data_IF_307161078640
#
_entry.id   IF_307161078640
#
_cell.length_a   1.000
_cell.length_b   1.000
_cell.length_c   1.000
_cell.angle_alpha   90.00
_cell.angle_beta   90.00
_cell.angle_gamma   90.00
#
_symmetry.space_group_name_H-M   'P 1'
#
loop_
_entity.id
_entity.type
_entity.pdbx_description
1 polymer ?
#
# COMPACT_ATOMS: atom_id res chain seq x y z
N UNK A 1 19.71 24.87 -10.00
CA UNK A 1 18.04 25.62 -9.32
C UNK A 1 18.38 25.18 -7.69
N UNK A 2 17.63 25.43 -6.91
CA UNK A 2 17.94 24.71 -5.39
C UNK A 2 17.07 23.63 -5.69
N UNK A 3 17.67 22.92 -4.80
CA UNK A 3 17.48 21.21 -4.63
C UNK A 3 15.79 21.42 -4.11
N UNK A 4 14.94 20.78 -3.99
CA UNK A 4 14.02 20.34 -3.46
C UNK A 4 14.04 19.75 -2.14
N UNK A 5 13.54 19.81 -1.00
CA UNK A 5 14.01 18.88 0.53
C UNK A 5 12.86 17.89 0.32
N UNK A 6 12.98 16.32 0.37
CA UNK A 6 12.36 15.67 0.34
C UNK A 6 12.49 14.97 1.34
N UNK A 7 11.44 14.71 2.44
CA UNK A 7 11.32 13.33 3.78
C UNK A 7 10.65 12.93 3.50
N UNK A 8 11.49 11.33 3.65
CA UNK A 8 11.54 10.12 2.83
C UNK A 8 11.02 9.00 4.61
N UNK A 9 9.81 8.68 4.77
CA UNK A 9 9.68 8.39 5.54
C UNK A 9 9.60 7.11 6.08
N UNK A 10 10.39 5.75 6.92
CA UNK A 10 10.29 4.36 6.29
C UNK A 10 10.22 3.99 7.54
N UNK A 11 10.26 2.95 8.42
CA UNK A 11 9.76 1.64 8.98
C UNK A 11 8.65 1.82 9.46
N UNK A 12 8.14 2.85 10.53
CA UNK A 12 6.41 2.60 11.15
C UNK A 12 6.24 1.06 12.32
N UNK A 13 5.76 1.81 13.27
CA UNK A 13 4.61 0.88 14.13
C UNK A 13 3.80 -0.29 13.49
N UNK A 14 4.17 -0.83 12.53
CA UNK A 14 3.37 -1.72 11.50
C UNK A 14 4.19 -3.64 11.40
N UNK A 15 3.40 -4.60 11.07
CA UNK A 15 3.73 -5.76 10.62
C UNK A 15 5.00 -5.57 9.60
N UNK A 16 4.88 -4.68 8.53
CA UNK A 16 5.50 -4.84 7.08
C UNK A 16 6.75 -3.66 7.62
N UNK A 17 7.27 -3.41 9.07
CA UNK A 17 8.54 -2.37 9.19
C UNK A 17 9.21 -2.78 8.04
N UNK A 18 9.86 -4.11 8.01
CA UNK A 18 10.69 -4.52 7.55
C UNK A 18 10.74 -3.99 5.93
N UNK A 19 9.47 -4.66 5.27
CA UNK A 19 9.50 -4.21 3.81
C UNK A 19 9.12 -2.66 3.98
N UNK A 20 9.13 -1.88 4.64
CA UNK A 20 9.28 -0.15 4.48
C UNK A 20 10.78 0.06 4.20
N UNK A 21 11.37 -0.62 5.24
CA UNK A 21 13.05 -0.34 5.17
C UNK A 21 13.46 -0.81 4.14
N UNK A 22 13.32 -1.68 3.22
CA UNK A 22 13.95 -2.27 1.98
C UNK A 22 13.45 -1.36 1.16
N UNK A 23 12.03 -1.19 0.95
CA UNK A 23 11.22 -0.28 -0.07
C UNK A 23 12.10 1.14 0.26
N UNK A 24 12.11 1.79 1.17
CA UNK A 24 13.17 3.06 1.52
C UNK A 24 14.58 2.86 1.18
N UNK A 25 15.16 1.76 1.00
CA UNK A 25 16.66 1.75 0.62
C UNK A 25 16.45 2.23 -0.87
N UNK A 26 15.42 1.66 -1.43
CA UNK A 26 15.54 1.19 -3.38
C UNK A 26 15.10 3.06 -3.50
N UNK A 27 14.35 3.41 -2.68
CA UNK A 27 13.55 4.83 -2.44
C UNK A 27 14.91 5.88 -2.85
N UNK A 28 15.70 5.52 -1.46
CA UNK A 28 17.15 6.84 -1.22
C UNK A 28 18.42 6.67 -2.31
N UNK A 29 18.13 5.09 -2.73
CA UNK A 29 19.42 5.10 -3.60
C UNK A 29 18.86 5.43 -5.31
N UNK A 30 17.44 5.63 -5.78
CA UNK A 30 17.05 6.23 -6.48
C UNK A 30 16.80 7.48 -6.78
N UNK A 31 16.57 8.41 -5.59
CA UNK A 31 16.45 9.36 -5.49
C UNK A 31 17.70 10.60 -6.38
N UNK A 32 17.22 11.62 -7.13
CA UNK A 32 18.00 12.12 -7.70
C UNK A 32 18.81 13.45 -7.17
N UNK A 33 20.00 12.57 -6.54
CA UNK A 33 20.77 13.81 -6.14
C UNK A 33 21.26 15.25 -6.08
N UNK A 34 20.99 15.26 -7.59
CA UNK A 34 20.97 16.52 -8.14
C UNK A 34 19.66 17.59 -7.98
N UNK A 35 19.04 16.86 -7.83
CA UNK A 35 17.65 17.09 -7.91
C UNK A 35 16.80 17.51 -6.31
N UNK A 36 17.12 16.51 -5.63
CA UNK A 36 16.50 16.52 -4.14
C UNK A 36 17.82 16.57 -3.14
N UNK A 37 17.54 16.78 -1.86
CA UNK A 37 18.19 17.13 -0.28
C UNK A 37 17.18 16.06 0.26
N UNK A 38 17.77 14.97 0.93
CA UNK A 38 17.04 14.25 1.30
C UNK A 38 16.95 13.73 2.86
N UNK A 39 16.01 13.90 3.54
CA UNK A 39 15.87 13.87 5.00
C UNK A 39 15.45 12.51 5.41
N UNK A 40 16.23 11.36 5.66
CA UNK A 40 15.74 10.38 6.11
C UNK A 40 14.95 10.09 7.55
N UNK A 41 13.97 9.82 7.88
CA UNK A 41 13.05 9.92 8.93
C UNK A 41 12.71 8.46 9.13
N UNK A 42 13.35 7.72 9.95
CA UNK A 42 12.86 6.66 10.73
C UNK A 42 11.83 6.53 11.57
N UNK A 43 10.95 5.60 11.50
CA UNK A 43 10.09 5.46 12.78
C UNK A 43 10.38 3.97 13.39
N UNK A 44 10.67 3.64 14.31
CA UNK A 44 10.82 2.61 14.90
C UNK A 44 9.15 1.54 15.22
N UNK A 45 9.26 0.17 15.43
CA UNK A 45 8.15 -0.53 15.98
C UNK A 45 7.44 -0.33 17.08
N UNK A 46 7.88 0.43 18.02
CA UNK A 46 7.77 1.27 18.91
C UNK A 46 6.90 2.73 18.98
N UNK A 47 6.80 3.02 17.73
CA UNK A 47 6.50 4.49 17.18
C UNK A 47 7.02 5.46 17.39
N UNK A 48 8.81 5.43 17.61
CA UNK A 48 9.24 6.68 17.65
C UNK A 48 10.12 7.30 16.47
N UNK A 49 10.34 8.25 16.45
CA UNK A 49 10.62 9.10 15.23
C UNK A 49 11.82 9.59 15.35
N UNK A 50 12.74 9.63 14.35
CA UNK A 50 14.26 9.95 14.58
C UNK A 50 14.32 10.01 12.86
N UNK A 51 14.99 11.40 12.99
CA UNK A 51 16.37 11.90 11.82
C UNK A 51 17.19 11.13 11.91
N UNK A 52 17.43 10.54 10.45
CA UNK A 52 18.16 9.02 10.49
C UNK A 52 20.02 10.09 9.41
N UNK A 53 20.79 9.67 9.89
CA UNK A 53 21.92 10.41 9.25
C UNK A 53 23.11 9.22 8.89
N UNK A 54 22.66 8.09 9.63
CA UNK A 54 23.74 6.84 8.96
C UNK A 54 23.59 6.65 7.32
N UNK A 55 24.31 5.51 6.92
CA UNK A 55 24.17 5.12 5.32
C UNK A 55 22.91 4.22 5.41
N UNK A 56 22.60 4.31 3.99
CA UNK A 56 21.37 3.61 3.32
C UNK A 56 21.38 2.23 3.50
N UNK A 57 22.26 1.47 3.98
CA UNK A 57 22.80 0.35 4.19
C UNK A 57 22.28 -0.10 5.48
N UNK A 58 22.57 0.73 6.28
CA UNK A 58 21.85 0.43 7.61
C UNK A 58 20.47 0.25 7.87
N UNK A 59 19.72 0.85 6.76
CA UNK A 59 17.98 0.81 6.92
C UNK A 59 17.82 -1.43 6.72
N UNK A 60 18.04 -1.54 5.79
CA UNK A 60 17.93 -3.32 4.80
C UNK A 60 18.49 -3.81 6.42
N UNK A 61 19.83 -3.62 7.15
CA UNK A 61 20.11 -4.33 8.58
C UNK A 61 19.49 -4.32 9.54
N UNK A 62 18.08 -2.91 9.23
CA UNK A 62 17.71 -2.99 10.94
C UNK A 62 18.95 -1.68 11.75
N UNK A 63 20.35 -1.67 11.38
CA UNK A 63 20.71 -0.78 12.10
C UNK A 63 21.14 0.56 12.41
N UNK A 64 19.66 0.62 11.74
CA UNK A 64 19.34 2.38 11.52
C UNK A 64 18.72 2.60 13.14
N UNK A 65 18.40 1.93 13.47
CA UNK A 65 17.85 2.74 15.08
C UNK A 65 18.70 2.46 16.40
N UNK A 66 19.99 1.91 16.35
CA UNK A 66 20.97 1.93 17.00
C UNK A 66 22.01 2.96 16.50
N UNK A 67 22.11 3.79 15.15
CA UNK A 67 22.65 4.97 15.18
C UNK A 67 22.77 5.92 15.98
N UNK A 68 24.29 6.17 16.42
CA UNK A 68 24.65 7.11 17.35
C UNK A 68 24.36 9.15 17.08
N UNK A 69 23.95 8.86 15.30
CA UNK A 69 23.99 9.84 14.79
C UNK A 69 22.60 10.41 15.02
N UNK A 70 21.30 9.43 15.18
CA UNK A 70 20.09 9.91 15.44
C UNK A 70 19.96 10.72 16.02
N UNK A 71 18.60 11.66 15.80
CA UNK A 71 17.80 12.38 16.39
C UNK A 71 16.53 12.59 16.49
N UNK A 72 15.63 12.34 17.74
CA UNK A 72 14.80 12.86 17.74
C UNK A 72 13.76 13.89 16.71
N UNK A 73 12.65 12.84 16.50
CA UNK A 73 11.99 13.90 15.33
C UNK A 73 10.82 13.91 15.78
N UNK A 74 10.16 14.45 14.92
CA UNK A 74 8.50 14.21 14.87
C UNK A 74 7.62 15.44 13.53
N UNK A 75 7.09 15.41 13.08
CA UNK A 75 6.07 16.29 12.41
C UNK A 75 5.01 17.00 12.68
N UNK A 76 5.10 18.34 13.08
CA UNK A 76 4.60 19.22 13.92
C UNK A 76 3.57 19.97 12.88
N UNK A 77 2.04 19.76 13.05
CA UNK A 77 0.64 20.41 12.51
C UNK A 77 1.46 22.22 12.93
N UNK A 78 1.13 22.67 12.02
CA UNK A 78 0.73 24.14 12.13
C UNK A 78 1.56 24.50 11.07
N UNK A 79 1.50 25.85 10.96
CA UNK A 79 2.12 26.93 9.65
C UNK A 79 3.34 27.61 9.57
N UNK A 80 3.62 27.27 10.83
CA UNK A 80 4.81 28.32 11.39
C UNK A 80 6.09 27.39 11.34
N UNK A 81 5.97 26.07 11.72
CA UNK A 81 7.11 25.07 12.04
C UNK A 81 8.13 24.42 10.78
N UNK A 82 7.52 24.83 9.46
CA UNK A 82 7.69 23.79 7.94
C UNK A 82 7.63 22.87 8.46
N UNK A 83 6.99 22.29 9.32
CA UNK A 83 6.36 21.14 9.12
C UNK A 83 7.14 19.60 10.06
N UNK A 84 8.63 19.48 9.72
CA UNK A 84 9.33 18.80 10.41
C UNK A 84 10.23 19.24 11.66
N UNK A 85 10.14 18.84 12.57
CA UNK A 85 11.34 19.03 13.49
C UNK A 85 12.20 18.06 14.43
N UNK A 86 13.29 18.71 14.54
CA UNK A 86 14.33 18.02 15.58
C UNK A 86 14.65 18.41 16.49
N UNK A 87 15.01 17.45 17.91
CA UNK A 87 14.75 17.59 19.10
C UNK A 87 16.63 16.87 19.42
N UNK A 88 17.70 18.51 19.36
CA UNK A 88 19.04 18.08 19.81
C UNK A 88 19.26 19.07 20.67
N UNK A 89 19.93 18.44 22.17
CA UNK A 89 20.75 19.09 22.79
C UNK A 89 19.77 19.95 23.64
N UNK A 90 18.56 19.47 23.88
CA UNK A 90 17.09 20.74 24.37
C UNK A 90 16.37 21.52 23.55
N UNK A 91 17.45 21.39 21.79
CA UNK A 91 16.88 22.94 21.45
C UNK A 91 16.27 22.18 20.14
N UNK A 92 14.63 22.45 20.04
CA UNK A 92 14.13 21.97 18.99
C UNK A 92 14.20 22.78 17.45
N UNK A 93 14.64 21.97 16.40
CA UNK A 93 15.01 23.17 15.39
C UNK A 93 14.30 22.86 14.25
N UNK A 94 13.33 23.19 13.54
CA UNK A 94 12.67 23.54 12.37
C UNK A 94 13.68 22.90 11.13
N UNK A 95 12.77 21.76 10.37
CA UNK A 95 13.71 21.60 9.25
C UNK A 95 12.41 22.15 8.17
N UNK A 96 12.88 22.36 7.06
CA UNK A 96 12.14 23.02 6.32
C UNK A 96 11.89 21.80 5.09
N UNK A 97 10.50 21.17 4.83
CA UNK A 97 10.86 20.37 3.87
C UNK A 97 9.50 20.36 3.24
N UNK A 98 9.66 20.36 1.53
CA UNK A 98 9.24 20.57 0.08
C UNK A 98 8.34 19.44 -0.33
N UNK A 99 8.48 18.40 0.30
CA UNK A 99 7.52 17.12 0.15
C UNK A 99 7.43 15.76 1.10
N UNK A 100 6.87 15.32 1.46
CA UNK A 100 7.06 14.11 1.88
C UNK A 100 6.92 13.15 1.33
N UNK A 101 7.90 12.30 1.32
CA UNK A 101 7.99 10.55 0.73
C UNK A 101 6.93 9.50 1.30
N UNK A 102 6.61 9.07 2.21
CA UNK A 102 6.00 8.20 2.86
C UNK A 102 6.12 7.24 2.32
N UNK A 103 7.16 6.24 2.88
CA UNK A 103 7.19 4.39 1.92
C UNK A 103 7.67 3.82 4.06
N UNK A 104 5.80 3.76 3.76
CA UNK A 104 5.31 2.97 4.96
C UNK A 104 4.24 2.08 4.54
N UNK A 105 4.18 0.67 5.41
CA UNK A 105 3.37 -0.12 4.46
C UNK A 105 2.13 -0.77 5.72
N UNK A 106 1.10 -0.93 5.30
CA UNK A 106 0.19 -1.24 6.51
C UNK A 106 -0.39 -0.39 7.15
N UNK A 107 -1.18 -0.86 8.87
CA UNK A 107 -1.09 0.20 9.50
C UNK A 107 -0.46 1.43 9.77
N UNK A 108 -1.37 2.63 9.75
CA UNK A 108 -0.28 4.19 10.18
C UNK A 108 0.01 4.64 8.63
N UNK A 109 0.04 3.80 8.11
CA UNK A 109 0.83 3.80 6.23
C UNK A 109 0.11 4.33 5.33
N UNK A 110 -0.91 3.59 5.50
CA UNK A 110 -2.10 3.30 3.91
C UNK A 110 -3.49 3.28 4.09
N UNK A 111 -3.68 3.68 5.99
CA UNK A 111 -5.07 3.92 6.28
C UNK A 111 -5.69 5.19 6.21
N UNK A 112 -4.74 6.12 5.68
CA UNK A 112 -5.44 7.69 6.17
C UNK A 112 -4.75 8.48 7.40
N UNK A 113 -4.09 7.81 8.35
CA UNK A 113 -3.27 8.04 9.52
C UNK A 113 -2.04 8.99 9.17
N UNK A 114 -1.05 8.38 8.89
CA UNK A 114 -0.26 9.83 8.29
C UNK A 114 -0.42 10.46 7.14
N UNK A 115 -1.20 10.25 6.38
CA UNK A 115 -1.55 11.39 5.48
C UNK A 115 -2.79 12.16 5.94
N UNK A 116 -3.27 12.13 6.97
CA UNK A 116 -3.66 13.23 8.35
C UNK A 116 -2.70 13.95 9.15
N UNK A 117 -1.82 13.35 9.41
CA UNK A 117 -0.87 14.01 9.68
C UNK A 117 0.13 15.32 8.89
N UNK A 118 0.38 14.88 7.51
CA UNK A 118 0.47 15.43 6.98
C UNK A 118 -0.17 16.50 6.12
N UNK A 119 -1.92 16.46 6.05
CA UNK A 119 -2.65 17.66 5.84
C UNK A 119 -2.70 18.67 6.86
N UNK A 120 -2.68 17.74 7.95
CA UNK A 120 -2.44 19.15 9.34
C UNK A 120 -1.09 19.74 9.17
N UNK A 121 -0.38 19.45 9.22
CA UNK A 121 0.89 20.10 9.16
C UNK A 121 1.24 20.81 7.71
N UNK A 122 0.00 20.40 6.50
CA UNK A 122 0.31 21.34 5.67
C UNK A 122 1.50 21.21 4.07
N UNK A 123 2.26 19.50 4.69
CA UNK A 123 3.22 18.89 3.68
C UNK A 123 2.53 18.24 2.46
N UNK A 124 3.04 19.09 1.39
CA UNK A 124 2.71 17.95 0.03
C UNK A 124 3.56 16.50 0.47
N UNK A 125 2.63 15.65 -0.21
CA UNK A 125 3.06 14.17 0.32
C UNK A 125 2.78 13.68 -1.16
N UNK A 126 3.38 12.38 -0.95
CA UNK A 126 3.58 11.59 -2.45
C UNK A 126 2.57 10.37 -1.68
N UNK A 127 1.32 9.84 -2.37
CA UNK A 127 0.72 8.92 -2.45
C UNK A 127 -0.96 9.50 -2.32
N UNK A 128 -1.64 8.63 -1.89
CA UNK A 128 -2.87 8.69 -1.96
C UNK A 128 -3.51 9.79 -0.92
N UNK A 129 -4.39 10.48 -1.36
CA UNK A 129 -4.75 11.20 -0.18
C UNK A 129 -5.65 10.45 1.42
N UNK A 130 -5.88 11.42 2.36
CA UNK A 130 -6.96 10.72 3.50
C UNK A 130 -7.88 9.68 3.07
N UNK A 131 -8.79 10.22 2.22
CA UNK A 131 -10.15 9.33 2.13
C UNK A 131 -9.86 7.82 0.83
N UNK A 132 -9.21 8.18 0.12
CA UNK A 132 -8.66 7.12 -0.61
C UNK A 132 -7.55 6.31 -0.01
N UNK A 133 -6.62 6.51 1.05
CA UNK A 133 -5.94 5.76 1.52
C UNK A 133 -7.28 4.85 2.77
N UNK A 134 -7.73 5.67 3.64
CA UNK A 134 -8.68 5.05 3.76
C UNK A 134 -10.07 3.87 3.45
N UNK A 135 -10.02 4.20 2.34
CA UNK A 135 -11.19 3.75 2.10
C UNK A 135 -10.75 2.76 1.45
N UNK A 136 -9.48 2.42 0.32
CA UNK A 136 -8.68 1.14 0.34
C UNK A 136 -8.37 0.21 0.93
N UNK A 137 -7.89 0.50 2.03
CA UNK A 137 -7.55 0.26 3.18
C UNK A 137 -8.67 -0.77 4.01
N UNK A 138 -9.77 -0.20 4.02
CA UNK A 138 -11.15 -1.13 4.65
C UNK A 138 -11.51 -1.88 3.31
N UNK A 139 -11.48 -3.38 3.27
CA UNK A 139 -12.06 -4.17 2.33
C UNK A 139 -13.27 -3.98 1.48
N UNK A 140 -14.34 -4.06 3.25
CA UNK A 140 -16.05 -3.94 3.47
C UNK A 140 -16.22 -2.79 2.78
N UNK A 141 -15.49 -0.87 2.43
CA UNK A 141 -16.20 0.03 2.28
C UNK A 141 -15.44 -0.30 0.97
N UNK A 142 -14.27 -0.47 0.56
CA UNK A 142 -14.39 -0.19 -0.85
C UNK A 142 -15.31 -1.13 -1.70
N UNK A 143 -15.45 -2.82 -1.49
CA UNK A 143 -16.17 -3.55 -1.70
C UNK A 143 -17.60 -2.89 -2.20
N UNK A 144 -18.36 -1.99 -1.09
CA UNK A 144 -19.52 -1.54 -1.44
C UNK A 144 -19.74 -0.37 -1.68
N UNK A 145 -18.38 0.51 -2.20
CA UNK A 145 -18.26 1.88 -3.08
C UNK A 145 -18.43 1.10 -4.63
N UNK A 146 -17.65 -0.42 -4.69
CA UNK A 146 -17.59 -0.86 -5.66
C UNK A 146 -19.10 -1.71 -6.35
N UNK A 147 -19.22 -1.98 -5.35
CA UNK A 147 -20.91 -2.60 -5.45
C UNK A 147 -22.17 -1.46 -6.11
N UNK A 148 -21.85 -0.08 -4.80
CA UNK A 148 -22.96 1.01 -5.50
C UNK A 148 -22.69 1.31 -7.24
N UNK A 149 -21.43 1.27 -8.01
CA UNK A 149 -20.87 1.25 -8.94
C UNK A 149 -21.28 -0.30 -10.45
N UNK A 150 -21.72 -0.91 -9.85
CA UNK A 150 -21.80 -2.03 -10.44
C UNK A 150 -20.52 -2.84 -10.85
N UNK A 151 -19.21 -1.99 -10.40
CA UNK A 151 -18.39 -2.82 -10.64
C UNK A 151 -17.57 -4.43 -10.23
N UNK A 152 -17.30 -4.91 -11.79
CA UNK A 152 -17.35 -6.24 -11.42
C UNK A 152 -15.97 -6.30 -10.08
N UNK A 153 -16.39 -6.71 -8.60
CA UNK A 153 -15.40 -7.09 -7.82
C UNK A 153 -15.56 -8.54 -7.33
N UNK A 154 -14.34 -8.91 -6.57
CA UNK A 154 -14.75 -10.73 -5.72
C UNK A 154 -15.79 -10.43 -4.83
N UNK A 155 -16.76 -10.77 -4.58
CA UNK A 155 -17.82 -11.09 -3.55
C UNK A 155 -17.42 -11.27 -2.44
N UNK A 156 -17.87 -11.00 -1.32
CA UNK A 156 -17.87 -11.16 -0.12
C UNK A 156 -18.33 -10.60 0.75
N UNK A 157 -18.62 -10.89 1.95
CA UNK A 157 -19.30 -10.76 3.19
C UNK A 157 -18.26 -10.40 4.12
N UNK A 158 -19.06 -9.54 4.66
CA UNK A 158 -18.63 -9.03 6.33
C UNK A 158 -19.41 -9.57 7.34
N UNK A 159 -18.34 -9.91 8.84
CA UNK A 159 -19.13 -9.90 9.86
C UNK A 159 -18.35 -9.33 10.55
N UNK A 160 -18.80 -8.61 12.17
CA UNK A 160 -18.53 -7.81 12.91
C UNK A 160 -18.38 -8.78 14.30
N UNK A 161 -17.82 -8.73 15.45
CA UNK A 161 -17.67 -8.80 16.90
C UNK A 161 -18.83 -8.29 17.39
N UNK A 162 -19.17 -7.06 17.38
CA UNK A 162 -20.10 -6.29 18.06
C UNK A 162 -21.47 -5.97 17.38
N UNK A 163 -21.83 -7.33 16.48
CA UNK A 163 -23.17 -7.26 15.21
C UNK A 163 -24.11 -7.59 16.11
N UNK A 164 -24.31 -8.32 17.30
CA UNK A 164 -25.09 -9.49 18.24
C UNK A 164 -25.20 -10.74 17.81
N UNK A 165 -24.78 -11.00 16.83
CA UNK A 165 -25.27 -12.40 15.69
C UNK A 165 -23.65 -13.26 15.84
N UNK A 166 -24.18 -14.66 16.41
CA UNK A 166 -22.80 -15.32 16.05
C UNK A 166 -22.77 -15.29 14.82
N UNK A 167 -21.06 -15.54 14.64
CA UNK A 167 -20.55 -15.60 13.21
C UNK A 167 -20.81 -17.08 12.75
N UNK A 168 -20.88 -17.64 13.13
CA UNK A 168 -21.69 -19.45 12.89
C UNK A 168 -22.73 -19.61 12.32
N UNK A 169 -23.87 -18.52 12.76
CA UNK A 169 -25.05 -17.99 12.44
C UNK A 169 -24.87 -17.43 10.67
N UNK A 170 -24.45 -16.71 10.97
CA UNK A 170 -23.70 -15.77 9.86
C UNK A 170 -23.74 -16.80 8.64
N UNK A 171 -22.19 -17.65 8.75
CA UNK A 171 -22.06 -18.22 7.95
C UNK A 171 -23.19 -19.61 7.29
N UNK A 172 -23.85 -20.29 7.98
CA UNK A 172 -24.42 -21.09 8.20
C UNK A 172 -25.88 -20.47 7.27
N UNK A 173 -26.01 -19.36 7.19
CA UNK A 173 -27.34 -18.71 6.10
C UNK A 173 -26.78 -18.59 5.02
N UNK A 174 -25.78 -18.41 4.48
CA UNK A 174 -25.27 -18.12 3.20
C UNK A 174 -24.61 -19.29 2.83
N UNK A 175 -25.48 -20.41 2.11
CA UNK A 175 -24.79 -21.61 1.49
C UNK A 175 -24.13 -20.92 -0.04
N UNK A 176 -23.04 -19.85 -0.45
CA UNK A 176 -22.02 -19.63 -0.72
C UNK A 176 -21.12 -20.96 -0.89
N UNK A 177 -20.48 -21.30 -1.86
CA UNK A 177 -19.58 -21.97 -2.11
C UNK A 177 -18.48 -22.13 -1.52
N UNK A 178 -17.95 -22.92 -1.05
CA UNK A 178 -15.88 -22.55 -0.08
C UNK A 178 -16.01 -21.42 -0.15
N UNK A 179 -15.80 -20.67 1.03
CA UNK A 179 -15.76 -19.55 1.55
C UNK A 179 -14.02 -19.43 1.72
N UNK A 180 -13.67 -18.34 0.86
CA UNK A 180 -11.62 -18.38 1.05
C UNK A 180 -12.07 -17.25 2.20
N UNK A 181 -11.31 -17.54 3.46
CA UNK A 181 -11.52 -16.29 4.61
C UNK A 181 -10.16 -15.69 4.23
N UNK A 182 -10.72 -14.25 4.25
CA UNK A 182 -9.62 -13.11 4.51
C UNK A 182 -9.72 -12.30 6.16
N UNK A 183 -8.46 -12.32 6.08
CA UNK A 183 -9.05 -10.72 7.40
C UNK A 183 -8.99 -9.76 6.88
N UNK A 184 -10.43 -9.19 7.41
CA UNK A 184 -10.18 -7.29 7.10
C UNK A 184 -9.04 -6.59 7.85
N UNK A 185 -8.74 -5.73 7.88
CA UNK A 185 -8.49 -4.59 7.93
C UNK A 185 -7.20 -4.05 8.74
N UNK A 186 -6.13 -3.66 8.77
CA UNK A 186 -5.50 -3.02 9.83
C UNK A 186 -3.98 -3.60 9.57
N UNK A 187 -3.87 -4.59 8.43
CA UNK A 187 -2.45 -5.37 8.78
C UNK A 187 -2.29 -5.72 7.19
N UNK A 188 -2.13 -4.97 6.00
CA UNK A 188 -1.55 -5.21 4.93
C UNK A 188 -1.46 -6.49 4.14
N UNK A 189 -1.58 -7.89 4.82
CA UNK A 189 -1.15 -8.87 4.51
C UNK A 189 -2.73 -9.72 4.90
N UNK A 190 -3.19 -10.67 4.53
CA UNK A 190 -4.07 -11.75 4.79
C UNK A 190 -3.30 -13.14 5.28
N UNK A 191 -3.43 -13.13 6.62
CA UNK A 191 -3.02 -13.73 7.84
C UNK A 191 -3.32 -15.32 7.88
N UNK A 192 -4.43 -15.32 6.82
CA UNK A 192 -4.53 -17.29 6.67
C UNK A 192 -5.35 -17.05 5.02
N UNK A 193 -5.09 -17.98 4.18
CA UNK A 193 -6.05 -18.60 3.40
C UNK A 193 -6.55 -19.84 3.70
N UNK A 194 -7.70 -20.19 3.32
CA UNK A 194 -8.36 -21.67 3.85
C UNK A 194 -8.90 -21.78 2.85
N UNK A 195 -8.78 -22.67 1.96
CA UNK A 195 -9.10 -23.04 0.85
C UNK A 195 -9.84 -24.90 1.34
N UNK A 196 -11.63 -25.15 0.71
CA UNK A 196 -12.05 -26.11 1.55
C UNK A 196 -11.88 -26.52 2.80
N UNK A 197 -11.70 -25.98 3.43
CA UNK A 197 -11.73 -25.90 5.41
C UNK A 197 -12.84 -27.06 5.84
N UNK A 198 -12.56 -27.74 6.47
CA UNK A 198 -14.05 -28.56 7.33
C UNK A 198 -13.93 -27.31 8.01
N UNK A 199 -15.44 -27.22 9.28
CA UNK A 199 -16.04 -26.83 9.74
C UNK A 199 -14.59 -26.18 11.54
N UNK A 200 -13.73 -26.96 11.96
CA UNK A 200 -13.01 -26.55 12.75
C UNK A 200 -11.83 -25.74 12.25
N UNK A 201 -11.53 -25.81 10.60
CA UNK A 201 -10.24 -24.96 10.51
C UNK A 201 -10.98 -23.38 10.40
N UNK A 202 -11.86 -23.47 9.30
CA UNK A 202 -12.51 -21.94 9.70
C UNK A 202 -12.70 -21.50 11.10
N UNK A 203 -13.66 -22.37 12.20
CA UNK A 203 -13.24 -22.00 13.82
C UNK A 203 -12.13 -21.40 13.87
N UNK A 204 -10.65 -22.19 13.59
CA UNK A 204 -9.47 -21.45 14.09
C UNK A 204 -9.22 -20.48 13.37
N UNK A 205 -9.43 -20.33 11.95
CA UNK A 205 -9.21 -19.30 11.37
C UNK A 205 -10.07 -17.63 11.02
N UNK A 206 -11.18 -17.94 11.83
CA UNK A 206 -12.10 -16.54 12.63
C UNK A 206 -11.08 -16.10 14.01
N UNK A 207 -11.02 -17.14 14.89
CA UNK A 207 -10.64 -17.00 16.23
C UNK A 207 -9.22 -16.27 16.02
N UNK A 208 -8.42 -16.94 15.23
CA UNK A 208 -7.39 -15.94 15.15
C UNK A 208 -7.02 -14.78 13.95
N UNK A 209 -8.32 -14.54 12.99
CA UNK A 209 -8.56 -13.30 12.86
C UNK A 209 -8.88 -11.85 14.36
N UNK A 210 -9.91 -12.38 14.69
CA UNK A 210 -10.37 -11.93 15.92
C UNK A 210 -9.63 -11.38 16.87
N UNK A 211 -8.24 -12.25 16.77
CA UNK A 211 -7.47 -11.67 17.86
C UNK A 211 -6.35 -9.98 16.62
N UNK A 212 -6.96 -9.21 15.60
CA UNK A 212 -6.26 -8.54 15.07
C UNK A 212 -7.29 -7.37 14.40
N UNK A 213 -8.72 -8.19 14.42
CA UNK A 213 -9.45 -7.21 14.24
C UNK A 213 -10.94 -7.63 14.67
N UNK A 214 -11.57 -6.03 14.97
CA UNK A 214 -13.16 -6.72 14.81
C UNK A 214 -13.90 -7.13 14.09
N UNK A 215 -13.37 -7.42 13.23
CA UNK A 215 -14.27 -7.55 11.81
C UNK A 215 -13.70 -8.61 10.44
N UNK A 216 -14.44 -9.23 10.22
CA UNK A 216 -13.86 -10.51 9.50
C UNK A 216 -14.73 -10.33 8.14
N UNK A 217 -14.18 -10.61 7.05
CA UNK A 217 -14.55 -10.97 5.28
C UNK A 217 -14.63 -12.23 5.24
N UNK A 218 -15.38 -12.36 4.54
CA UNK A 218 -15.35 -13.84 3.44
C UNK A 218 -15.81 -13.39 2.53
N UNK A 219 -15.01 -14.07 1.64
CA UNK A 219 -14.68 -14.00 -0.08
C UNK A 219 -14.77 -15.03 -0.41
N UNK A 220 -15.81 -15.09 -2.10
CA UNK A 220 -15.97 -16.33 -2.49
C UNK A 220 -14.36 -16.60 -3.47
N UNK A 221 -14.11 -18.20 -3.18
CA UNK A 221 -12.86 -18.15 -3.90
C UNK A 221 -13.25 -17.96 -5.16
N UNK A 222 -11.99 -17.27 -6.04
CA UNK A 222 -11.43 -17.20 -7.27
C UNK A 222 -10.30 -17.93 -7.88
N UNK A 223 -10.86 -19.33 -8.34
CA UNK A 223 -9.78 -20.12 -9.67
C UNK A 223 -9.41 -18.92 -10.80
N UNK A 224 -8.10 -18.74 -11.06
CA UNK A 224 -8.01 -17.41 -11.94
C UNK A 224 -6.85 -17.41 -11.65
N UNK A 225 -6.21 -16.35 -12.71
CA UNK A 225 -4.86 -15.80 -12.50
C UNK A 225 -4.98 -14.66 -11.69
N UNK A 226 -3.85 -14.40 -10.74
CA UNK A 226 -3.41 -13.23 -9.96
C UNK A 226 -3.04 -12.12 -10.98
N UNK A 227 -3.45 -11.06 -11.28
CA UNK A 227 -2.90 -9.61 -11.75
C UNK A 227 -2.80 -8.44 -11.54
N UNK A 228 -1.79 -8.04 -10.99
CA UNK A 228 -1.75 -6.71 -10.56
C UNK A 228 -1.45 -5.40 -11.72
N UNK A 229 -1.78 -4.17 -11.56
CA UNK A 229 -1.89 -2.70 -12.25
C UNK A 229 -0.85 -2.10 -11.56
N UNK A 230 -0.41 -0.96 -12.26
CA UNK A 230 0.24 -0.25 -11.46
C UNK A 230 -0.65 1.26 -12.32
N UNK A 231 -1.19 2.06 -11.25
CA UNK A 231 -1.79 3.53 -11.66
C UNK A 231 -1.31 4.23 -11.30
N UNK A 232 -1.20 5.37 -12.02
CA UNK A 232 -0.45 6.92 -11.52
C UNK A 232 -1.34 7.99 -12.23
N UNK A 233 -1.47 9.25 -11.55
CA UNK A 233 -1.89 10.28 -11.66
C UNK A 233 -2.76 11.09 -10.59
N UNK A 234 -3.27 12.50 -10.93
CA UNK A 234 -4.10 13.01 -10.03
C UNK A 234 -5.50 13.53 -10.82
N UNK A 235 -5.79 14.16 -11.44
CA UNK A 235 -6.82 14.50 -12.43
C UNK A 235 -6.43 13.37 -13.92
N UNK A 236 -5.73 13.30 -14.44
CA UNK A 236 -5.04 12.79 -15.72
C UNK A 236 -4.77 11.21 -15.05
N UNK A 237 -5.20 10.39 -15.18
CA UNK A 237 -4.71 9.34 -14.72
C UNK A 237 -4.44 8.25 -15.90
N UNK A 238 -2.92 7.49 -15.57
CA UNK A 238 -2.76 6.24 -16.63
C UNK A 238 -2.72 5.18 -15.82
N UNK A 239 -2.97 4.19 -16.32
CA UNK A 239 -2.40 2.59 -16.10
C UNK A 239 -1.34 1.53 -16.93
N UNK A 240 -0.75 1.10 -16.29
CA UNK A 240 0.22 0.07 -16.79
C UNK A 240 -0.44 -1.43 -17.34
N UNK A 241 -0.41 -2.09 -18.77
CA UNK A 241 -0.67 -3.25 -18.28
C UNK A 241 -0.30 -3.90 -17.54
N UNK A 242 -1.27 -5.23 -17.13
CA UNK A 242 -1.09 -6.08 -16.01
C UNK A 242 0.09 -6.57 -15.85
N UNK A 243 0.27 -6.71 -14.80
CA UNK A 243 1.77 -8.11 -14.74
C UNK A 243 0.93 -9.25 -14.39
N UNK A 244 1.68 -10.31 -14.24
CA UNK A 244 1.13 -11.81 -13.23
C UNK A 244 2.34 -12.19 -12.28
N UNK A 245 1.22 -12.78 -11.40
CA UNK A 245 2.63 -13.60 -10.34
C UNK A 245 2.06 -14.94 -10.72
N UNK A 246 3.07 -15.27 -11.47
CA UNK A 246 3.56 -17.05 -11.14
C UNK A 246 3.76 -17.75 -10.04
N UNK A 247 2.65 -17.71 -9.21
CA UNK A 247 2.95 -18.88 -8.03
C UNK A 247 3.69 -20.17 -8.32
N UNK A 248 4.56 -19.95 -7.09
CA UNK A 248 5.90 -21.54 -7.75
C UNK A 248 4.70 -23.05 -6.51
N UNK A 249 3.89 -22.49 -5.54
CA UNK A 249 2.91 -23.31 -5.15
C UNK A 249 1.11 -22.63 -5.23
N UNK A 250 0.82 -23.28 -4.79
CA UNK A 250 -1.02 -23.52 -4.32
C UNK A 250 -1.30 -22.04 -3.84
N UNK A 251 -0.56 -21.53 -2.88
CA UNK A 251 -0.46 -20.33 -2.07
C UNK A 251 0.51 -19.86 -2.31
N UNK A 252 0.41 -18.02 -2.40
CA UNK A 252 1.51 -17.20 -2.37
C UNK A 252 1.35 -16.45 -1.23
N UNK A 253 2.66 -16.79 -0.32
CA UNK A 253 2.00 -16.54 1.25
C UNK A 253 3.22 -15.27 1.25
N UNK A 254 3.66 -14.26 2.18
CA UNK A 254 4.25 -13.62 2.95
C UNK A 254 5.80 -13.48 2.68
N UNK A 255 6.05 -14.64 3.15
CA UNK A 255 7.17 -15.62 3.25
C UNK A 255 7.85 -15.61 1.58
N UNK A 256 6.72 -16.13 0.39
CA UNK A 256 6.77 -16.12 -0.73
C UNK A 256 7.04 -14.48 -1.47
N UNK A 257 6.32 -13.60 -0.74
CA UNK A 257 6.64 -12.51 -1.45
C UNK A 257 7.77 -11.70 -1.30
N UNK A 258 8.65 -11.49 -0.18
CA UNK A 258 9.64 -10.66 0.65
C UNK A 258 11.00 -11.57 0.92
N UNK A 259 10.59 -13.07 1.10
CA UNK A 259 12.14 -13.46 1.96
C UNK A 259 12.97 -14.67 0.94
N UNK A 260 12.00 -15.66 0.28
CA UNK A 260 12.06 -16.40 -0.70
C UNK A 260 12.41 -16.30 -2.31
N UNK A 261 12.01 -14.91 -2.71
CA UNK A 261 12.43 -14.52 -4.28
C UNK A 261 12.11 -15.63 -5.02
N UNK A 262 11.08 -16.79 -4.79
CA UNK A 262 11.09 -17.40 -5.81
C UNK A 262 9.65 -17.97 -6.98
N UNK A 263 9.15 -16.89 -6.45
CA UNK A 263 7.69 -16.50 -7.32
C UNK A 263 8.57 -15.52 -8.60
N UNK A 264 7.97 -16.05 -9.50
CA UNK A 264 7.67 -15.24 -11.26
C UNK A 264 7.25 -14.40 -11.10
N UNK A 265 7.59 -13.54 -12.16
CA UNK A 265 6.28 -12.98 -12.20
C UNK A 265 6.24 -12.57 -14.00
N UNK A 266 5.18 -12.31 -14.66
CA UNK A 266 5.46 -12.24 -16.42
C UNK A 266 4.46 -10.44 -16.34
N UNK A 267 5.39 -10.13 -17.21
CA UNK A 267 5.13 -8.70 -17.15
C UNK A 267 5.59 -8.62 -19.13
N UNK A 268 4.43 -8.32 -19.91
CA UNK A 268 2.72 -8.61 -19.22
C UNK A 268 2.02 -9.27 -18.89
N UNK A 269 1.34 -9.88 -18.16
CA UNK A 269 0.65 -10.63 -17.99
C UNK A 269 0.21 -11.84 -19.29
N UNK A 270 0.54 -13.45 -18.92
CA UNK A 270 0.16 -14.12 -20.44
C UNK A 270 -1.69 -14.34 -20.14
N UNK A 271 -2.03 -12.90 -20.90
CA UNK A 271 -3.35 -12.66 -21.41
C UNK A 271 -3.57 -11.88 -22.32
N UNK A 272 -4.80 -12.35 -23.43
CA UNK A 272 -4.78 -11.68 -24.67
C UNK A 272 -4.84 -10.40 -24.58
N UNK A 273 -4.08 -9.39 -25.91
CA UNK A 273 -4.10 -8.21 -25.69
C UNK A 273 -5.69 -7.48 -25.35
N UNK A 274 -6.58 -7.82 -26.15
CA UNK A 274 -7.96 -7.15 -25.30
C UNK A 274 -8.34 -7.54 -23.87
N UNK A 275 -7.56 -8.23 -23.54
CA UNK A 275 -8.06 -8.59 -21.84
C UNK A 275 -7.04 -7.78 -20.94
N UNK A 276 -5.67 -8.15 -21.67
CA UNK A 276 -4.84 -6.55 -20.82
C UNK A 276 -5.07 -5.56 -21.00
N UNK A 277 -5.87 -4.42 -21.64
CA UNK A 277 -6.84 -3.70 -22.18
C UNK A 277 -7.57 -3.27 -20.91
N UNK A 278 -8.32 -4.37 -21.25
CA UNK A 278 -9.52 -4.43 -20.22
C UNK A 278 -9.37 -3.97 -18.86
N UNK A 279 -7.97 -5.06 -18.37
CA UNK A 279 -7.93 -5.20 -16.75
C UNK A 279 -7.26 -3.38 -16.47
N UNK A 280 -6.17 -3.08 -17.44
CA UNK A 280 -5.17 -1.56 -17.27
C UNK A 280 -6.83 -0.77 -17.25
N UNK A 281 -8.12 -0.79 -18.10
CA UNK A 281 -9.03 -0.05 -17.96
C UNK A 281 -10.16 -0.05 -16.80
N UNK A 282 -10.22 -0.90 -16.49
CA UNK A 282 -10.83 -1.37 -14.94
C UNK A 282 -10.02 -0.71 -14.04
N UNK A 283 -8.79 -1.21 -13.83
CA UNK A 283 -7.62 -0.66 -13.02
C UNK A 283 -7.66 0.73 -12.54
N UNK A 284 -7.73 2.07 -13.89
CA UNK A 284 -8.08 3.28 -13.77
C UNK A 284 -9.36 3.31 -13.65
N UNK A 285 -10.01 2.72 -13.54
CA UNK A 285 -11.92 3.29 -13.17
C UNK A 285 -11.95 2.79 -11.56
N UNK A 286 -11.36 1.66 -10.94
CA UNK A 286 -11.43 1.23 -9.73
C UNK A 286 -10.63 2.45 -9.15
N UNK A 287 -9.61 2.62 -9.52
CA UNK A 287 -8.73 3.73 -8.86
C UNK A 287 -9.35 5.11 -8.48
N UNK A 288 -10.04 5.80 -9.80
CA UNK A 288 -11.03 6.69 -9.84
C UNK A 288 -12.21 6.69 -9.22
N UNK A 289 -12.59 5.69 -8.96
CA UNK A 289 -13.95 4.98 -7.90
C UNK A 289 -13.85 5.26 -6.34
N UNK A 290 -12.91 4.92 -6.56
CA UNK A 290 -12.10 4.71 -4.53
C UNK A 290 -11.43 6.40 -4.53
N UNK A 291 -11.31 7.51 -4.73
CA UNK A 291 -10.73 8.67 -4.58
C UNK A 291 -8.94 8.68 -4.29
N UNK A 292 -8.54 7.69 -5.21
CA UNK A 292 -6.95 7.72 -5.28
C UNK A 292 -6.69 8.65 -6.10
N UNK A 293 -5.12 8.93 -5.57
CA UNK A 293 -4.66 9.80 -6.16
C UNK A 293 -2.90 9.72 -5.83
N UNK A 294 -1.95 10.49 -6.98
CA UNK A 294 -0.23 10.06 -6.98
C UNK A 294 -0.24 8.55 -7.56
N UNK A 295 -0.59 7.52 -6.75
CA UNK A 295 -0.35 6.39 -7.23
C UNK A 295 -0.94 5.50 -6.52
N UNK A 296 -1.16 4.13 -6.70
CA UNK A 296 -1.82 2.81 -6.31
C UNK A 296 -1.27 1.74 -7.24
N UNK A 297 -1.66 0.68 -6.56
CA UNK A 297 -1.84 -0.98 -7.55
C UNK A 297 -2.76 -1.39 -6.97
N UNK A 298 -3.35 -2.06 -7.88
CA UNK A 298 -4.40 -2.36 -8.29
C UNK A 298 -4.91 -3.76 -8.43
N UNK A 299 -5.18 -5.02 -7.81
CA UNK A 299 -5.03 -6.31 -7.98
C UNK A 299 -5.95 -7.11 -8.29
N UNK A 300 -6.38 -7.67 -9.55
CA UNK A 300 -7.07 -8.56 -9.69
C UNK A 300 -6.83 -10.04 -9.46
N UNK A 301 -8.59 -10.74 -9.89
CA UNK A 301 -8.33 -11.98 -10.21
C UNK A 301 -8.79 -11.99 -11.93
N UNK A 302 -8.76 -12.97 -13.17
CA UNK A 302 -8.89 -13.11 -14.61
C UNK A 302 -9.29 -14.93 -14.04
N UNK A 303 -10.88 -14.90 -13.71
CA UNK A 303 -11.01 -16.09 -13.68
C UNK A 303 -11.17 -16.88 -14.96
N UNK A 304 -10.63 -18.29 -14.32
CA UNK A 304 -10.81 -19.35 -15.30
C UNK A 304 -11.57 -19.72 -16.19
N UNK A 305 -11.89 -19.97 -17.05
CA UNK A 305 -13.62 -20.25 -18.00
C UNK A 305 -13.92 -19.28 -18.55
N UNK A 306 -14.60 -18.43 -17.41
CA UNK A 306 -15.37 -17.36 -18.05
C UNK A 306 -14.72 -16.17 -18.26
N UNK A 307 -13.19 -15.80 -17.87
CA UNK A 307 -12.21 -15.01 -18.07
C UNK A 307 -13.18 -13.80 -17.96
N UNK A 308 -13.70 -13.42 -16.92
CA UNK A 308 -14.21 -12.51 -15.97
C UNK A 308 -13.21 -11.85 -15.14
N UNK A 309 -12.73 -10.62 -15.53
CA UNK A 309 -12.03 -9.67 -14.17
C UNK A 309 -12.60 -9.65 -13.23
N UNK A 310 -12.20 -9.73 -11.95
CA UNK A 310 -12.75 -9.01 -10.89
C UNK A 310 -11.77 -8.46 -9.58
N UNK A 311 -11.91 -7.27 -9.41
CA UNK A 311 -11.44 -6.31 -8.76
C UNK A 311 -11.13 -7.67 -7.31
N UNK A 312 -9.69 -7.24 -6.85
CA UNK A 312 -9.77 -8.18 -5.34
C UNK A 312 -9.52 -6.77 -4.56
N UNK A 313 -8.04 -5.76 -4.70
CA UNK A 313 -7.86 -5.00 -3.87
C UNK A 313 -7.18 -3.60 -4.37
N UNK A 314 -6.93 -2.69 -3.80
CA UNK A 314 -6.01 -1.34 -4.15
C UNK A 314 -5.40 -0.94 -3.09
N UNK A 315 -3.68 -0.98 -3.47
CA UNK A 315 -2.74 -0.96 -2.56
C UNK A 315 -2.35 0.38 -2.50
N UNK A 316 -2.54 1.68 -1.67
CA UNK A 316 -2.49 2.75 -1.91
C UNK A 316 -0.56 3.32 -1.67
N UNK A 317 0.33 2.75 -0.95
CA UNK A 317 1.39 2.52 -1.06
C UNK A 317 2.22 0.92 -1.36
N UNK A 318 2.14 0.91 -2.45
CA UNK A 318 2.69 -0.05 -2.90
C UNK A 318 4.04 -0.24 -2.58
N UNK A 319 4.42 -1.68 -2.30
CA UNK A 319 6.32 -1.95 -1.97
C UNK A 319 6.93 -1.10 -2.87
N UNK A 320 8.21 -0.58 -2.95
CA UNK A 320 9.16 -0.25 -3.60
C UNK A 320 10.19 -0.88 -3.93
N UNK A 321 10.73 -1.90 -3.24
CA UNK A 321 11.37 -3.11 -3.18
C UNK A 321 11.91 -3.60 -5.00
N UNK A 322 13.29 -3.75 -5.16
CA UNK A 322 13.24 -4.33 -6.37
C UNK A 322 12.48 -5.94 -7.00
N UNK A 323 12.19 -6.45 -6.74
CA UNK A 323 11.51 -7.22 -6.09
C UNK A 323 9.74 -6.78 -6.69
N UNK A 324 9.45 -5.87 -6.10
CA UNK A 324 7.59 -5.41 -5.99
C UNK A 324 7.48 -5.13 -7.47
N UNK A 325 6.11 -5.24 -7.54
CA UNK A 325 5.62 -5.44 -8.45
C UNK A 325 5.00 -3.80 -9.37
N UNK A 326 5.06 -2.86 -8.14
CA UNK A 326 4.29 -1.27 -8.84
C UNK A 326 5.67 -1.02 -9.90
N UNK A 327 6.66 -1.42 -9.32
CA UNK A 327 7.79 -0.09 -9.83
C UNK A 327 8.18 -1.06 -11.22
N UNK A 328 8.40 -2.37 -11.14
CA UNK A 328 8.84 -3.59 -12.09
C UNK A 328 7.63 -2.91 -13.32
N UNK A 329 6.35 -2.91 -12.99
CA UNK A 329 5.25 -2.37 -14.19
C UNK A 329 5.90 -1.35 -15.03
N UNK A 330 5.92 -0.14 -13.67
CA UNK A 330 6.16 1.42 -14.72
C UNK A 330 7.25 1.29 -15.07
N UNK A 331 8.79 0.63 -15.28
CA UNK A 331 10.33 0.36 -15.78
C UNK A 331 9.59 -0.62 -16.82
N UNK A 332 8.83 -1.27 -17.35
CA UNK A 332 8.54 -2.11 -17.99
C UNK A 332 6.97 -1.59 -19.22
N UNK A 333 6.88 -0.51 -18.38
CA UNK A 333 6.03 0.66 -19.34
C UNK A 333 6.81 2.29 -20.25
N UNK A 334 7.89 1.91 -19.97
CA UNK A 334 9.45 2.34 -20.29
C UNK A 334 10.08 3.65 -19.27
N UNK A 335 9.48 3.32 -18.05
CA UNK A 335 9.95 4.86 -17.37
C UNK A 335 11.20 4.27 -16.77
N UNK A 336 11.79 4.98 -16.33
CA UNK A 336 13.16 4.97 -15.54
C UNK A 336 13.07 4.80 -13.70
N UNK A 337 13.92 4.15 -13.35
CA UNK A 337 13.05 4.14 -11.47
C UNK A 337 13.83 5.49 -10.86
N UNK A 338 14.43 6.29 -11.19
CA UNK A 338 14.58 7.85 -10.80
C UNK A 338 13.51 8.80 -11.59
N UNK A 339 13.03 8.45 -12.81
CA UNK A 339 11.84 9.25 -13.49
C UNK A 339 10.28 8.98 -12.78
N UNK A 340 10.46 7.79 -12.56
CA UNK A 340 8.95 7.25 -11.63
C UNK A 340 9.21 7.99 -10.31
N UNK A 341 9.98 8.13 -9.31
CA UNK A 341 10.13 9.02 -8.63
C UNK A 341 9.90 10.20 -8.27
N UNK A 342 10.45 11.03 -9.61
CA UNK A 342 10.49 12.59 -9.90
C UNK A 342 8.82 12.80 -10.30
N UNK A 343 8.52 11.95 -11.07
CA UNK A 343 7.12 12.15 -11.18
C UNK A 343 6.02 11.82 -10.57
N UNK A 344 6.02 11.10 -9.08
CA UNK A 344 5.30 10.85 -7.87
C UNK A 344 5.21 11.92 -7.33
N UNK A 345 6.93 13.08 -7.49
CA UNK A 345 6.90 14.11 -6.16
C UNK A 345 6.35 14.85 -6.94
N UNK A 346 6.45 15.53 -8.17
CA UNK A 346 5.48 16.02 -9.11
C UNK A 346 3.95 16.31 -8.52
N UNK A 347 3.60 14.61 -8.61
CA UNK A 347 2.04 15.16 -8.69
C UNK A 347 1.64 15.29 -7.37
N UNK A 348 2.16 15.22 -6.17
CA UNK A 348 2.25 15.52 -4.68
C UNK A 348 2.48 17.05 -4.97
N UNK A 349 3.17 17.73 -5.49
CA UNK A 349 3.28 19.47 -5.23
C UNK A 349 2.18 19.44 -6.10
N UNK A 350 2.00 19.15 -7.25
CA UNK A 350 0.84 19.95 -8.09
C UNK A 350 -0.74 19.61 -6.84
N UNK A 351 -0.59 18.35 -6.67
CA UNK A 351 -1.88 18.49 -5.78
C UNK A 351 -2.20 19.36 -4.38
N UNK A 352 -0.91 19.86 -3.95
CA UNK A 352 -0.85 21.02 -3.34
C UNK A 352 -0.77 22.33 -3.66
N UNK A 353 -0.68 22.00 -4.73
CA UNK A 353 -0.55 23.54 -5.48
C UNK A 353 -2.06 24.13 -5.89
N UNK A 354 -2.83 22.96 -6.47
CA UNK A 354 -4.40 23.39 -7.06
C UNK A 354 -5.02 22.97 -5.48
N UNK A 355 -5.05 23.41 -4.69
CA UNK A 355 -5.94 23.69 -3.66
C UNK A 355 -6.11 25.24 -3.26
N UNK A 356 -6.13 26.18 -4.06
CA UNK A 356 -5.77 27.53 -4.28
C UNK A 356 -7.14 27.49 -4.77
N UNK A 357 -8.36 27.16 -5.00
CA UNK A 357 -9.63 27.89 -5.41
C UNK A 357 -10.71 27.55 -4.56
#
# INVERSE_FOLDING_TARGET
MKKLKVAVLFGGASSEHEVSRMSATSVLNNLDAEKYDVLPVGITKDGRWYLYSGPVEGLCSGAWERHSGNVPAAICPGSGLAGLVAFENGVCRSLPVDVVFPVLHGKNGEDGTIQGLLELAGLPYVGCGVLGSAVCMDKIIANRVMDARAFPAVNGTAWSAGSGQSWRSFGARRKTGLAHFRQARQRGSSVRHLQGAGHGELEAAVDLALQHDSRVVFERFVQGQEVECAVRGNDEVSGTHPGEILASAEFYTYDDKYISGTSRVAIPAQLAPEKLDEVRDLAVRAYRALCCKGLARVDFFVEHGTQRVLLNEVNTLPGFTSISMYPKLMLAAGETYPGLLDSLITLALERAGGVHD
#
